data_IF_016507261520
#
_entry.id   IF_016507261520
#
_cell.length_a   1.000
_cell.length_b   1.000
_cell.length_c   1.000
_cell.angle_alpha   90.00
_cell.angle_beta   90.00
_cell.angle_gamma   90.00
#
_symmetry.space_group_name_H-M   'P 1'
#
loop_
_entity.id
_entity.type
_entity.pdbx_description
1 polymer ?
#
# COMPACT_ATOMS: atom_id res chain seq x y z
N UNK A 1 18.40 -13.77 -6.79
CA UNK A 1 17.53 -12.24 -8.06
C UNK A 1 16.46 -12.12 -6.93
N UNK A 2 16.40 -10.90 -6.11
CA UNK A 2 15.28 -10.35 -5.77
C UNK A 2 13.87 -10.61 -6.08
N UNK A 3 13.50 -10.83 -7.39
CA UNK A 3 12.02 -11.37 -7.61
C UNK A 3 12.12 -12.46 -7.80
N UNK A 4 13.03 -13.72 -7.42
CA UNK A 4 12.63 -14.67 -7.32
C UNK A 4 12.30 -15.36 -6.00
N UNK A 5 12.52 -14.40 -5.08
CA UNK A 5 12.29 -14.75 -3.60
C UNK A 5 10.72 -15.22 -3.32
N UNK A 6 10.51 -16.26 -2.31
CA UNK A 6 9.47 -16.40 -2.21
C UNK A 6 8.50 -15.85 -0.81
N UNK A 7 9.88 -15.27 -0.48
CA UNK A 7 9.40 -14.39 0.95
C UNK A 7 9.71 -13.03 1.19
N UNK A 8 8.72 -12.26 1.24
CA UNK A 8 9.39 -10.67 1.76
C UNK A 8 10.71 -10.43 2.48
N UNK A 9 10.77 -11.63 3.49
CA UNK A 9 11.80 -11.47 4.31
C UNK A 9 13.08 -11.62 3.69
N UNK A 10 13.09 -13.12 2.81
CA UNK A 10 14.05 -13.25 2.15
C UNK A 10 14.48 -12.43 1.00
N UNK A 11 13.70 -11.90 0.15
CA UNK A 11 13.62 -10.23 -0.53
C UNK A 11 14.35 -9.07 -0.16
N UNK A 12 14.46 -8.83 1.14
CA UNK A 12 14.89 -8.04 2.19
C UNK A 12 16.20 -8.10 2.26
N UNK A 13 16.36 -9.72 2.40
CA UNK A 13 17.63 -10.18 3.15
C UNK A 13 18.70 -9.99 1.43
N UNK A 14 18.19 -10.75 0.49
CA UNK A 14 19.06 -10.73 -0.57
C UNK A 14 19.45 -9.51 -1.30
N UNK A 15 18.02 -8.06 -0.83
CA UNK A 15 18.74 -6.86 -1.15
C UNK A 15 19.73 -6.29 -0.54
N UNK A 16 20.04 -6.71 0.63
CA UNK A 16 20.85 -5.63 2.00
C UNK A 16 22.17 -5.53 1.02
N UNK A 17 23.15 -6.55 0.74
CA UNK A 17 24.57 -6.34 -0.18
C UNK A 17 24.23 -5.37 -1.19
N UNK A 18 23.23 -5.04 -2.24
CA UNK A 18 23.33 -4.49 -3.01
C UNK A 18 22.84 -3.04 -2.88
N UNK A 19 22.91 -2.19 -1.55
CA UNK A 19 22.53 -0.90 -1.01
C UNK A 19 23.23 -0.07 -1.64
N UNK A 20 24.45 -0.01 -1.96
CA UNK A 20 25.45 1.16 -2.66
C UNK A 20 24.90 0.90 -4.19
N UNK A 21 24.36 -0.14 -4.81
CA UNK A 21 23.74 -0.33 -6.35
C UNK A 21 22.47 0.50 -6.24
N UNK A 22 21.70 0.77 -5.47
CA UNK A 22 20.91 1.53 -5.17
C UNK A 22 20.89 3.11 -5.97
N UNK A 23 19.95 3.31 -6.87
CA UNK A 23 19.88 4.74 -7.34
C UNK A 23 20.12 5.93 -6.78
N UNK A 24 21.38 7.18 -6.92
CA UNK A 24 21.71 7.84 -6.32
C UNK A 24 20.13 8.97 -5.67
N UNK A 25 19.46 8.68 -6.19
CA UNK A 25 18.04 10.07 -6.20
C UNK A 25 17.38 8.89 -4.97
N UNK A 26 17.75 7.59 -4.75
CA UNK A 26 16.48 6.86 -4.02
C UNK A 26 15.51 7.49 -2.73
N UNK A 27 15.94 8.51 -2.02
CA UNK A 27 15.39 9.42 -0.79
C UNK A 27 14.50 10.45 -1.10
N UNK A 28 14.49 10.61 -2.42
CA UNK A 28 13.60 12.09 -3.16
C UNK A 28 12.67 11.06 -4.05
N UNK A 29 12.80 9.79 -4.71
CA UNK A 29 11.57 9.22 -5.42
C UNK A 29 11.23 7.96 -4.21
N UNK A 30 11.53 7.71 -3.11
CA UNK A 30 10.91 6.35 -2.19
C UNK A 30 9.51 6.90 -2.14
N UNK A 31 9.06 8.36 -1.71
CA UNK A 31 7.60 8.23 -1.54
C UNK A 31 6.90 8.04 -2.95
N UNK A 32 6.55 8.50 -3.75
CA UNK A 32 6.07 8.60 -5.49
C UNK A 32 6.44 6.94 -5.72
N UNK A 33 7.17 5.86 -5.06
CA UNK A 33 7.79 4.44 -5.31
C UNK A 33 6.90 3.79 -4.71
N UNK A 34 7.03 4.00 -3.62
CA UNK A 34 5.92 3.33 -2.28
C UNK A 34 4.56 3.56 -2.88
N UNK A 35 3.99 4.97 -3.12
CA UNK A 35 2.90 5.57 -3.38
C UNK A 35 2.15 5.06 -4.24
N UNK A 36 3.10 4.75 -5.75
CA UNK A 36 2.53 3.39 -6.74
C UNK A 36 2.82 2.31 -6.27
N UNK A 37 3.50 1.59 -5.25
CA UNK A 37 3.17 0.82 -4.76
C UNK A 37 2.12 0.38 -4.14
N UNK A 38 1.50 0.89 -3.15
CA UNK A 38 0.20 0.83 -2.68
C UNK A 38 -1.05 0.71 -3.63
N UNK A 39 -1.16 1.48 -4.98
CA UNK A 39 -2.14 1.51 -5.71
C UNK A 39 -2.07 0.41 -6.67
N UNK A 40 -0.76 0.07 -6.86
CA UNK A 40 -0.59 -1.47 -7.59
C UNK A 40 -1.23 -2.57 -6.64
N UNK A 41 -0.94 -2.33 -5.22
CA UNK A 41 -1.38 -3.96 -4.04
C UNK A 41 -2.87 -3.83 -4.17
N UNK A 42 -3.50 -2.26 -4.46
CA UNK A 42 -5.08 -1.86 -4.38
C UNK A 42 -5.79 -2.82 -5.54
N UNK A 43 -4.83 -2.16 -6.34
CA UNK A 43 -5.55 -3.17 -8.10
C UNK A 43 -5.29 -4.35 -7.54
N UNK A 44 -4.42 -4.88 -7.40
CA UNK A 44 -4.07 -6.69 -7.66
C UNK A 44 -5.23 -7.20 -6.71
N UNK A 45 -5.33 -6.39 -5.44
CA UNK A 45 -6.53 -7.49 -4.12
C UNK A 45 -7.77 -5.88 -3.84
N UNK A 46 -8.22 -6.00 -5.18
CA UNK A 46 -9.49 -4.58 -4.72
C UNK A 46 -10.35 -4.74 -3.87
N UNK A 47 -10.79 -5.78 -4.00
CA UNK A 47 -11.90 -5.93 -2.98
C UNK A 47 -11.16 -6.02 -1.31
N UNK A 48 -10.49 -7.29 -1.32
CA UNK A 48 -9.97 -7.69 -0.06
C UNK A 48 -8.84 -6.01 0.54
N UNK A 49 -8.73 -5.83 0.14
CA UNK A 49 -7.18 -4.75 0.47
C UNK A 49 -8.41 -3.43 0.91
N UNK A 50 -9.21 -3.18 -0.16
CA UNK A 50 -10.23 -1.65 -0.21
C UNK A 50 -10.96 -1.87 1.11
N UNK A 51 -11.51 -3.30 1.56
CA UNK A 51 -12.59 -3.53 2.67
C UNK A 51 -11.68 -3.46 3.80
N UNK A 52 -10.71 -3.91 4.07
CA UNK A 52 -9.79 -3.73 5.33
C UNK A 52 -9.62 -1.90 5.06
N UNK A 53 -8.67 -1.32 3.84
CA UNK A 53 -8.86 0.41 4.51
C UNK A 53 -9.71 0.67 4.79
N UNK A 54 -11.06 0.59 4.52
CA UNK A 54 -12.35 1.61 4.95
C UNK A 54 -12.77 1.00 5.73
N UNK A 55 -12.47 0.11 6.78
CA UNK A 55 -12.95 -0.78 7.76
C UNK A 55 -12.31 0.34 8.91
N UNK A 56 -11.03 1.17 8.28
CA UNK A 56 -10.62 1.61 9.58
C UNK A 56 -11.13 2.82 9.83
N UNK A 57 -12.33 3.42 9.04
CA UNK A 57 -13.02 4.44 9.64
C UNK A 57 -12.48 5.50 9.26
N UNK A 58 -12.10 6.80 10.20
CA UNK A 58 -11.18 7.79 10.10
C UNK A 58 -10.52 7.62 11.40
N UNK A 59 -9.97 6.85 11.62
CA UNK A 59 -9.14 6.52 12.89
C UNK A 59 -7.82 6.50 11.68
N UNK A 60 -6.47 7.00 12.54
CA UNK A 60 -5.11 7.21 11.95
C UNK A 60 -4.73 5.59 12.16
N UNK A 61 -3.90 5.39 10.83
CA UNK A 61 -3.07 4.57 10.67
C UNK A 61 -1.53 4.67 10.92
N UNK A 62 -1.14 4.25 11.87
CA UNK A 62 0.31 3.92 11.98
C UNK A 62 0.89 2.79 12.24
N UNK A 63 2.36 2.77 11.71
CA UNK A 63 3.00 1.47 11.51
C UNK A 63 3.93 1.33 13.11
N UNK A 64 3.84 0.55 13.87
CA UNK A 64 4.24 0.24 14.71
C UNK A 64 5.93 -0.14 14.49
N UNK A 65 7.12 0.55 14.28
CA UNK A 65 8.41 0.43 14.12
C UNK A 65 9.20 0.48 15.49
N UNK A 66 9.59 -0.71 15.60
CA UNK A 66 11.40 -0.72 16.45
C UNK A 66 12.16 -0.18 15.69
N UNK A 67 12.26 0.39 14.66
CA UNK A 67 13.89 0.92 14.27
C UNK A 67 13.67 1.80 13.34
N UNK A 68 12.67 2.24 12.45
CA UNK A 68 12.45 2.59 11.15
C UNK A 68 11.35 4.07 11.29
N UNK A 69 12.21 5.39 11.87
CA UNK A 69 11.09 6.48 12.13
C UNK A 69 10.29 7.02 11.25
N UNK A 70 11.06 7.16 9.78
CA UNK A 70 10.79 7.32 8.62
C UNK A 70 9.15 6.84 8.38
N UNK A 71 9.27 5.52 8.00
CA UNK A 71 7.89 4.52 7.80
C UNK A 71 7.37 5.07 8.25
N UNK A 72 6.95 4.32 9.60
CA UNK A 72 6.73 4.04 11.03
C UNK A 72 6.37 5.09 11.98
N UNK A 73 6.55 4.69 13.11
CA UNK A 73 6.31 5.23 14.20
C UNK A 73 7.14 4.83 15.65
N UNK A 74 7.57 5.02 16.50
CA UNK A 74 8.12 4.19 17.52
C UNK A 74 8.26 4.76 18.68
N UNK A 75 7.71 3.28 20.02
CA UNK A 75 7.31 4.06 20.70
C UNK A 75 8.27 4.39 21.48
N UNK A 76 8.00 5.40 22.55
CA UNK A 76 8.91 6.54 23.12
C UNK A 76 8.81 6.25 25.04
N UNK A 77 9.54 6.26 25.70
CA UNK A 77 9.62 5.68 27.21
C UNK A 77 8.06 6.46 28.01
N UNK A 78 7.81 7.68 27.37
CA UNK A 78 6.29 8.03 27.66
C UNK A 78 5.16 7.77 27.08
N UNK A 79 5.49 6.05 26.37
CA UNK A 79 4.26 6.10 25.95
C UNK A 79 3.43 6.54 24.55
N UNK A 80 4.60 7.58 24.30
CA UNK A 80 3.94 8.14 22.93
C UNK A 80 5.09 7.93 21.75
N UNK A 81 4.16 7.82 20.45
CA UNK A 81 4.82 7.65 19.47
C UNK A 81 5.64 8.94 18.49
N UNK A 82 6.84 7.92 18.41
CA UNK A 82 7.42 9.28 17.50
C UNK A 82 8.39 8.76 16.48
N UNK A 83 7.50 9.42 15.25
CA UNK A 83 7.83 8.81 13.66
C UNK A 83 7.15 9.62 12.49
N UNK A 84 7.85 9.81 11.38
CA UNK A 84 6.99 10.55 10.06
C UNK A 84 5.77 9.60 10.16
N UNK A 85 5.47 8.11 10.16
CA UNK A 85 4.65 7.93 9.95
C UNK A 85 4.29 7.85 8.13
N UNK A 86 5.01 8.02 7.58
CA UNK A 86 4.84 8.23 5.76
C UNK A 86 4.39 7.21 5.50
N UNK A 87 4.28 6.09 5.78
CA UNK A 87 3.65 4.72 5.14
C UNK A 87 2.19 4.97 5.59
N UNK A 88 1.83 4.95 6.65
CA UNK A 88 0.49 5.11 7.43
C UNK A 88 -0.27 6.13 6.64
N UNK A 89 0.57 7.83 6.54
CA UNK A 89 -0.49 8.78 6.07
C UNK A 89 -0.59 8.45 4.20
N UNK A 90 0.76 7.73 3.69
CA UNK A 90 -0.24 7.12 2.20
C UNK A 90 -1.13 6.16 2.22
N UNK A 91 -1.12 5.55 3.47
CA UNK A 91 -3.09 5.12 3.77
C UNK A 91 -3.92 5.29 3.29
N UNK A 92 -3.82 6.55 4.88
CA UNK A 92 -4.70 6.92 5.08
C UNK A 92 -5.27 8.20 3.13
N UNK A 93 -4.02 8.66 2.78
CA UNK A 93 -4.67 9.12 1.48
C UNK A 93 -5.09 8.92 0.76
N UNK A 94 -4.46 7.48 0.46
CA UNK A 94 -5.67 6.11 -0.63
C UNK A 94 -6.86 6.08 0.25
N UNK A 95 -6.83 6.02 0.86
CA UNK A 95 -8.34 5.37 1.96
C UNK A 95 -9.37 6.84 1.30
N UNK A 96 -8.66 8.06 1.29
CA UNK A 96 -9.52 9.17 0.98
C UNK A 96 -9.80 8.89 -0.35
N UNK A 97 -8.87 8.74 -0.86
CA UNK A 97 -9.22 9.10 -2.93
C UNK A 97 -9.97 7.65 -3.57
N UNK A 98 -9.81 6.40 -2.21
CA UNK A 98 -10.72 5.46 -2.44
C UNK A 98 -12.38 5.97 -2.21
N UNK A 99 -12.62 6.70 -1.20
CA UNK A 99 -13.88 6.85 -1.00
C UNK A 99 -14.14 8.13 -1.95
N UNK A 100 -13.35 9.08 -2.15
CA UNK A 100 -13.76 10.49 -3.23
C UNK A 100 -14.06 9.97 -5.02
N UNK A 101 -13.31 8.81 -5.03
CA UNK A 101 -13.32 8.65 -7.00
C UNK A 101 -12.74 7.25 -6.76
N UNK A 102 -13.52 5.82 -6.66
CA UNK A 102 -12.98 4.48 -6.68
C UNK A 102 -12.28 4.21 -8.23
N UNK A 103 -12.84 4.92 -9.04
CA UNK A 103 -13.12 4.75 -10.57
C UNK A 103 -11.50 4.96 -11.25
N UNK A 104 -11.13 6.13 -10.52
CA UNK A 104 -9.53 6.52 -11.47
C UNK A 104 -8.55 6.16 -10.44
N UNK A 105 -8.87 5.25 -9.26
CA UNK A 105 -7.95 3.96 -8.65
C UNK A 105 -8.08 2.54 -9.89
N UNK A 106 -8.43 2.67 -10.47
CA UNK A 106 -8.86 1.31 -11.20
C UNK A 106 -7.73 1.22 -12.07
N UNK A 107 -6.53 2.36 -12.24
CA UNK A 107 -5.57 2.40 -13.16
C UNK A 107 -4.58 3.23 -12.52
N UNK A 108 -3.44 2.44 -12.66
CA UNK A 108 -2.32 2.49 -12.47
C UNK A 108 -1.23 2.81 -13.09
N UNK A 109 -1.17 4.47 -13.60
CA UNK A 109 0.40 5.03 -14.22
C UNK A 109 1.74 4.59 -13.55
N UNK A 110 2.78 4.04 -14.46
CA UNK A 110 4.37 4.03 -14.10
C UNK A 110 4.41 5.53 -13.46
N UNK A 111 5.47 5.69 -12.50
CA UNK A 111 5.65 7.20 -11.97
C UNK A 111 6.88 7.52 -12.35
N UNK A 112 6.67 8.93 -12.83
CA UNK A 112 7.30 9.81 -14.04
C UNK A 112 8.73 10.11 -13.42
N UNK A 113 9.90 8.90 -12.98
CA UNK A 113 11.27 9.46 -12.94
C UNK A 113 12.25 8.42 -13.67
N UNK A 114 13.06 9.14 -13.96
CA UNK A 114 13.96 8.66 -14.51
C UNK A 114 14.48 6.96 -14.24
N UNK A 115 14.50 6.21 -15.60
CA UNK A 115 15.16 5.02 -15.19
C UNK A 115 13.70 4.12 -14.64
N UNK A 116 12.74 4.42 -14.32
CA UNK A 116 11.09 3.54 -14.11
C UNK A 116 11.12 1.88 -14.97
N UNK A 117 12.28 1.31 -14.66
CA UNK A 117 12.20 0.15 -15.54
C UNK A 117 12.57 -1.23 -14.38
N UNK A 118 11.42 -2.03 -15.17
CA UNK A 118 12.10 -3.97 -14.57
C UNK A 118 12.51 -4.55 -15.22
N UNK A 119 14.22 -4.27 -14.71
CA UNK A 119 14.78 -5.54 -15.86
C UNK A 119 14.91 -4.94 -17.75
N UNK A 120 15.06 -3.79 -17.70
CA UNK A 120 15.36 -3.16 -18.73
C UNK A 120 14.17 -2.54 -19.48
N UNK A 121 12.84 -3.72 -19.00
CA UNK A 121 11.56 -3.46 -19.69
C UNK A 121 11.08 -2.14 -18.87
N UNK A 122 10.34 -0.86 -19.65
CA UNK A 122 9.41 -0.48 -19.10
C UNK A 122 8.74 -0.74 -18.27
N UNK A 123 7.72 -0.39 -17.37
CA UNK A 123 6.80 -0.66 -16.62
C UNK A 123 5.51 -0.07 -17.06
N UNK A 124 4.53 -1.09 -17.36
CA UNK A 124 3.31 -1.19 -18.27
C UNK A 124 2.39 -0.26 -17.33
N UNK A 125 1.30 0.19 -17.55
CA UNK A 125 0.02 0.89 -16.83
C UNK A 125 -0.62 -0.52 -16.29
N UNK A 126 -0.96 -0.65 -15.48
CA UNK A 126 -1.56 -1.39 -14.61
C UNK A 126 -2.68 -1.68 -14.13
N UNK A 127 -4.06 -2.09 -14.76
CA UNK A 127 -5.25 -1.87 -14.88
C UNK A 127 -5.94 -2.91 -13.65
N UNK A 128 -6.99 -2.79 -13.47
CA UNK A 128 -8.30 -3.71 -12.65
C UNK A 128 -8.48 -4.73 -14.04
N UNK A 129 -8.53 -5.96 -13.42
CA UNK A 129 -8.89 -6.99 -14.52
C UNK A 129 -10.73 -7.52 -14.33
N UNK A 130 -10.86 -7.65 -15.23
CA UNK A 130 -12.38 -7.58 -15.14
C UNK A 130 -13.21 -8.56 -14.44
N UNK A 131 -11.92 -9.61 -13.96
CA UNK A 131 -12.42 -10.71 -13.16
C UNK A 131 -12.37 -10.22 -11.88
N UNK A 132 -11.68 -9.04 -11.15
CA UNK A 132 -11.67 -8.61 -10.26
C UNK A 132 -12.95 -7.42 -10.23
N UNK A 133 -13.01 -6.73 -11.15
CA UNK A 133 -14.40 -5.87 -10.82
C UNK A 133 -16.00 -6.64 -10.81
N UNK A 134 -15.84 -7.55 -11.68
CA UNK A 134 -17.17 -8.50 -11.19
C UNK A 134 -17.52 -9.04 -9.58
N UNK A 135 -16.19 -9.84 -9.40
CA UNK A 135 -16.39 -10.20 -8.09
C UNK A 135 -16.35 -9.05 -6.92
N UNK A 136 -16.28 -8.06 -6.93
CA UNK A 136 -16.16 -6.54 -6.34
C UNK A 136 -17.63 -6.23 -6.35
N UNK A 137 -18.34 -5.89 -7.19
CA UNK A 137 -19.53 -5.44 -7.25
C UNK A 137 -20.60 -6.47 -6.73
N UNK A 138 -20.28 -7.68 -6.73
CA UNK A 138 -20.97 -8.85 -6.46
C UNK A 138 -21.38 -8.94 -4.59
N UNK A 139 -20.31 -8.43 -4.48
CA UNK A 139 -20.43 -8.64 -2.86
C UNK A 139 -20.43 -7.32 -1.75
N UNK A 140 -20.08 -5.71 -2.70
CA UNK A 140 -20.22 -4.70 -2.32
C UNK A 140 -22.17 -4.05 -2.14
N UNK A 141 -22.69 -5.15 -3.33
CA UNK A 141 -24.00 -5.14 -2.87
C UNK A 141 -25.01 -6.39 -2.26
N UNK A 142 -24.01 -7.11 -1.02
CA UNK A 142 -24.44 -7.80 -0.33
C UNK A 142 -24.19 -7.48 0.75
N UNK A 143 -23.04 -6.53 1.23
CA UNK A 143 -23.23 -5.66 2.36
C UNK A 143 -24.30 -4.58 2.85
N UNK A 144 -24.56 -4.29 1.87
CA UNK A 144 -26.18 -3.46 1.77
C UNK A 144 -27.34 -4.18 2.10
N UNK A 145 -27.23 -5.59 2.03
CA UNK A 145 -28.49 -6.29 2.56
C UNK A 145 -28.51 -6.81 4.08
N UNK A 146 -26.90 -6.31 4.39
CA UNK A 146 -26.22 -7.41 5.63
C UNK A 146 -26.67 -6.26 6.96
N UNK A 147 -27.73 -6.49 7.82
CA UNK A 147 -28.32 -6.16 8.87
C UNK A 147 -26.95 -6.22 10.24
N UNK A 148 -27.06 -4.82 10.44
CA UNK A 148 -25.35 -4.97 11.78
C UNK A 148 -25.69 -5.58 12.90
N UNK A 149 -25.27 -6.78 12.77
CA UNK A 149 -24.62 -7.70 13.69
C UNK A 149 -24.20 -7.53 14.67
N UNK A 150 -24.91 -6.50 16.23
CA UNK A 150 -24.22 -6.02 17.60
C UNK A 150 -23.00 -7.01 17.81
N UNK A 151 -21.82 -7.38 17.38
CA UNK A 151 -21.37 -8.16 18.76
C UNK A 151 -20.29 -7.05 19.58
N UNK A 152 -21.07 -6.65 20.79
CA UNK A 152 -20.08 -6.56 22.51
C UNK A 152 -18.85 -6.83 21.97
N UNK A 153 -17.68 -6.23 22.24
CA UNK A 153 -16.65 -6.70 22.88
C UNK A 153 -16.32 -6.77 24.01
N UNK A 154 -16.43 -7.69 24.93
CA UNK A 154 -16.06 -7.79 26.83
C UNK A 154 -14.35 -8.17 26.46
#
# INVERSE_FOLDING_TARGET
>A
MILNEGSPMTAKMRSKPYRKDSRPDWDEVRVPVMKWCLRVKLICNWRKFSELLLSTGDRPIVEDSRKDAYWGAMMQEDDTLNGQNVLGRLLMELRTKFKEDADALCCVKPVPIHDFSLLGESIPVITLSQSQEANALVRLTKLDDCEPTQRAFL
#
